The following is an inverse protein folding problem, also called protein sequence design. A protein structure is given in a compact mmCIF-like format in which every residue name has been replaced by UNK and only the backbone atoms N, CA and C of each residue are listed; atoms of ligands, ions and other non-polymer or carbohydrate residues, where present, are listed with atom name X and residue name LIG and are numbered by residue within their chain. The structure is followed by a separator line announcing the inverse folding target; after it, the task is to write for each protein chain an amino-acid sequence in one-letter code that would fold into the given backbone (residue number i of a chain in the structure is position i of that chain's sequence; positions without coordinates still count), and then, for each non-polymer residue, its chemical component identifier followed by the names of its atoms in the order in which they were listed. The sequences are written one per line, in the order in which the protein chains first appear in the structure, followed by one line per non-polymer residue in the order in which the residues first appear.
data_IF_746656487609
#
_entry.id   IF_746656487609
#
_cell.length_a   1.000
_cell.length_b   1.000
_cell.length_c   1.000
_cell.angle_alpha   90.00
_cell.angle_beta   90.00
_cell.angle_gamma   90.00
#
_symmetry.space_group_name_H-M   'P 1'
#
loop_
_entity.id
_entity.type
_entity.pdbx_description
1 polymer ?
#
# COMPACT_ATOMS: atom_id res chain seq x y z
N UNK A 1 -40.59 -25.09 25.62
CA UNK A 1 -39.55 -24.60 24.22
C UNK A 1 -39.18 -26.12 24.26
N UNK A 2 -39.40 -26.55 23.00
CA UNK A 2 -38.69 -27.70 22.28
C UNK A 2 -37.40 -27.42 22.56
N UNK A 3 -36.55 -28.67 23.54
CA UNK A 3 -34.92 -28.74 22.98
C UNK A 3 -34.61 -28.39 21.68
N UNK A 4 -35.09 -29.21 20.71
CA UNK A 4 -35.24 -29.37 19.82
C UNK A 4 -35.04 -28.05 18.60
N UNK A 5 -35.87 -27.28 18.77
CA UNK A 5 -36.32 -25.82 18.58
C UNK A 5 -34.81 -25.12 19.06
N UNK A 6 -34.27 -25.28 19.97
CA UNK A 6 -33.30 -24.62 20.98
C UNK A 6 -31.90 -24.58 20.10
N UNK A 7 -31.57 -26.12 19.71
CA UNK A 7 -29.93 -26.93 19.40
C UNK A 7 -30.73 -26.62 17.57
N UNK A 8 -31.89 -26.33 16.57
CA UNK A 8 -31.83 -25.83 15.72
C UNK A 8 -31.55 -24.57 15.52
N UNK A 9 -31.72 -23.63 16.36
CA UNK A 9 -31.48 -22.27 16.73
C UNK A 9 -30.11 -21.92 17.02
N UNK A 10 -29.37 -22.77 17.69
CA UNK A 10 -27.94 -22.95 17.61
C UNK A 10 -26.98 -22.77 16.86
N UNK A 11 -27.63 -23.98 15.62
CA UNK A 11 -27.09 -24.58 13.97
C UNK A 11 -26.97 -23.46 13.66
N UNK A 12 -28.02 -22.76 13.13
CA UNK A 12 -28.51 -22.01 11.87
C UNK A 12 -27.64 -20.41 12.51
N UNK A 13 -27.49 -20.00 13.91
CA UNK A 13 -26.43 -18.77 14.55
C UNK A 13 -24.74 -19.59 14.05
N UNK A 14 -24.63 -20.70 14.44
CA UNK A 14 -23.05 -21.23 14.01
C UNK A 14 -22.49 -21.08 12.72
N UNK A 15 -23.70 -21.52 11.45
CA UNK A 15 -23.57 -21.09 10.91
C UNK A 15 -23.39 -20.08 9.45
N UNK A 16 -24.33 -18.41 10.25
CA UNK A 16 -23.71 -17.58 9.58
C UNK A 16 -22.62 -16.94 10.49
N UNK A 17 -22.18 -17.39 11.52
CA UNK A 17 -20.94 -16.23 12.46
C UNK A 17 -19.75 -17.22 11.50
N UNK A 18 -20.09 -18.79 11.30
CA UNK A 18 -18.74 -19.16 10.74
C UNK A 18 -18.00 -18.29 9.68
N UNK A 19 -18.52 -17.80 8.41
CA UNK A 19 -17.96 -17.33 7.54
C UNK A 19 -17.33 -15.62 7.82
N UNK A 20 -17.96 -15.30 8.55
CA UNK A 20 -17.54 -14.00 9.36
C UNK A 20 -15.94 -14.49 10.28
N UNK A 21 -15.78 -15.46 11.38
CA UNK A 21 -14.96 -15.68 11.72
C UNK A 21 -13.81 -15.96 10.90
N UNK A 22 -14.06 -16.82 9.70
CA UNK A 22 -12.92 -17.04 8.56
C UNK A 22 -12.33 -16.07 7.79
N UNK A 23 -12.60 -15.08 7.25
CA UNK A 23 -12.61 -14.30 6.79
C UNK A 23 -12.03 -13.10 7.66
N UNK A 24 -12.17 -12.71 9.40
CA UNK A 24 -11.50 -11.84 9.77
C UNK A 24 -10.39 -12.44 9.89
N UNK A 25 -10.03 -13.98 10.44
CA UNK A 25 -8.89 -14.61 10.56
C UNK A 25 -7.81 -14.75 9.21
N UNK A 26 -8.31 -14.90 8.35
CA UNK A 26 -7.60 -14.88 6.60
C UNK A 26 -6.64 -13.66 6.68
N UNK A 27 -7.67 -12.43 7.02
CA UNK A 27 -7.11 -11.25 6.56
C UNK A 27 -6.09 -11.12 7.55
N UNK A 28 -6.30 -11.25 8.73
CA UNK A 28 -5.38 -11.11 9.97
C UNK A 28 -3.80 -11.42 9.44
N UNK A 29 -3.97 -13.06 8.98
CA UNK A 29 -2.49 -14.05 8.47
C UNK A 29 -2.04 -12.81 7.23
N UNK A 30 -3.11 -12.35 6.08
CA UNK A 30 -2.27 -12.28 4.94
C UNK A 30 -1.92 -10.73 5.24
N UNK A 31 -1.72 -9.92 6.36
CA UNK A 31 -1.41 -8.60 6.67
C UNK A 31 -0.28 -8.86 7.50
N UNK A 32 -0.12 -9.56 8.71
CA UNK A 32 1.43 -10.54 8.87
C UNK A 32 1.93 -11.27 8.29
N UNK A 33 1.77 -11.64 7.21
CA UNK A 33 3.19 -12.11 6.24
C UNK A 33 3.56 -11.15 5.41
N UNK A 34 2.71 -9.88 4.79
CA UNK A 34 3.37 -9.04 3.87
C UNK A 34 3.91 -8.03 5.22
N UNK A 35 3.63 -7.94 6.54
CA UNK A 35 4.59 -7.38 7.53
C UNK A 35 5.77 -8.10 7.75
N UNK A 36 5.68 -9.54 8.14
CA UNK A 36 7.21 -10.21 7.74
C UNK A 36 8.02 -10.11 6.59
N UNK A 37 7.26 -10.31 5.35
CA UNK A 37 7.99 -9.85 3.74
C UNK A 37 8.54 -8.07 4.17
N UNK A 38 8.05 -7.17 4.92
CA UNK A 38 8.50 -5.77 4.48
C UNK A 38 9.89 -6.04 5.79
N UNK A 39 9.56 -6.68 6.29
CA UNK A 39 10.58 -6.51 7.78
C UNK A 39 11.56 -7.36 7.46
N UNK A 40 11.75 -8.23 6.75
CA UNK A 40 13.10 -9.23 6.00
C UNK A 40 13.73 -8.66 5.51
N UNK A 41 12.98 -7.39 4.16
CA UNK A 41 13.57 -7.20 3.07
C UNK A 41 14.22 -5.79 3.66
N UNK A 42 13.81 -5.06 5.12
CA UNK A 42 14.54 -4.28 5.29
C UNK A 42 15.85 -4.77 6.14
N UNK A 43 15.67 -5.91 7.15
CA UNK A 43 16.83 -6.18 7.60
C UNK A 43 18.06 -6.91 6.55
N UNK A 44 17.70 -7.27 5.46
CA UNK A 44 18.35 -8.44 4.60
C UNK A 44 19.22 -6.80 4.10
N UNK A 45 18.75 -5.18 4.41
CA UNK A 45 19.27 -4.13 3.74
C UNK A 45 20.41 -3.85 4.90
N UNK A 46 20.19 -4.31 5.99
CA UNK A 46 20.80 -4.00 7.40
C UNK A 46 20.59 -2.52 7.97
N UNK A 47 19.12 -2.66 7.59
CA UNK A 47 18.10 -1.19 8.04
C UNK A 47 16.91 -1.40 9.25
N UNK A 48 16.67 -0.63 10.26
CA UNK A 48 15.18 -0.80 10.64
C UNK A 48 14.14 0.10 10.70
N UNK A 49 12.68 0.18 10.51
CA UNK A 49 11.74 0.60 10.17
C UNK A 49 11.46 1.69 11.60
N UNK A 50 11.33 2.81 11.10
CA UNK A 50 10.68 3.96 12.04
C UNK A 50 9.58 4.48 11.58
N UNK A 51 8.87 4.25 10.43
CA UNK A 51 7.25 4.43 10.11
C UNK A 51 7.07 3.11 8.85
N UNK A 52 5.57 2.70 8.82
CA UNK A 52 5.25 1.71 7.91
C UNK A 52 3.90 2.08 7.70
N UNK A 53 2.68 1.17 6.60
CA UNK A 53 1.85 1.42 6.23
C UNK A 53 1.66 -0.14 5.47
N UNK A 54 0.38 -0.95 5.80
CA UNK A 54 0.25 -1.60 4.98
C UNK A 54 -1.30 -1.64 4.08
N UNK A 55 -1.53 -1.54 2.99
CA UNK A 55 -2.92 -1.29 2.79
C UNK A 55 -2.93 -2.43 1.45
N UNK A 56 -4.17 -3.08 1.49
CA UNK A 56 -4.34 -4.13 -0.01
C UNK A 56 -3.42 -5.33 0.11
N UNK A 57 -2.24 -4.98 -1.16
CA UNK A 57 -1.10 -6.02 -1.70
C UNK A 57 0.02 -4.91 -1.61
N UNK A 58 0.33 -3.74 -1.12
CA UNK A 58 1.23 -3.33 -0.79
C UNK A 58 1.80 -3.07 0.73
N UNK A 59 3.44 -2.82 0.56
CA UNK A 59 3.71 -2.36 2.36
C UNK A 59 4.36 -1.47 1.71
N UNK A 60 4.79 -0.12 2.76
CA UNK A 60 5.81 0.77 2.22
C UNK A 60 6.39 0.83 3.98
N UNK A 61 7.35 1.20 4.21
CA UNK A 61 8.08 1.74 5.45
C UNK A 61 9.21 2.52 5.30
N UNK A 62 9.91 3.32 5.70
CA UNK A 62 10.85 4.16 6.04
C UNK A 62 12.04 3.82 7.37
N UNK A 63 13.03 3.74 6.66
CA UNK A 63 14.24 3.81 7.97
C UNK A 63 14.80 5.72 7.67
N UNK A 64 14.51 6.22 8.51
CA UNK A 64 14.33 7.66 8.62
C UNK A 64 16.11 8.53 8.97
N UNK A 65 16.80 6.86 9.81
CA UNK A 65 18.06 7.23 9.61
C UNK A 65 19.19 7.24 8.82
N UNK A 66 18.56 6.04 7.85
CA UNK A 66 19.43 5.57 6.78
C UNK A 66 18.28 6.57 5.41
N UNK A 67 17.81 7.24 5.61
CA UNK A 67 16.76 7.70 4.70
C UNK A 67 17.01 6.74 3.18
N UNK A 68 16.16 5.55 3.79
CA UNK A 68 15.40 4.64 2.66
C UNK A 68 14.43 4.08 2.98
N UNK A 69 13.72 4.31 1.64
CA UNK A 69 12.43 3.75 1.70
C UNK A 69 11.70 2.66 0.94
N UNK A 70 11.36 1.34 1.60
CA UNK A 70 11.03 0.14 0.97
C UNK A 70 9.82 0.19 0.79
N UNK A 71 9.48 -0.41 -0.59
CA UNK A 71 8.48 -0.49 -1.00
C UNK A 71 8.41 -2.70 -1.40
N UNK A 72 7.29 -2.58 -0.92
CA UNK A 72 6.70 -4.05 -1.20
C UNK A 72 5.28 -4.21 -1.81
N UNK A 73 5.22 -4.73 -3.36
CA UNK A 73 3.43 -4.92 -3.42
C UNK A 73 4.05 -6.44 -4.18
N UNK A 74 3.02 -7.07 -3.23
CA UNK A 74 2.52 -8.48 -3.73
C UNK A 74 1.47 -8.55 -5.03
N UNK A 75 2.47 -9.14 -5.86
CA UNK A 75 1.07 -9.42 -7.45
C UNK A 75 1.33 -11.21 -6.89
N UNK A 76 0.57 -11.79 -7.75
CA UNK A 76 -0.21 -12.75 -8.26
C UNK A 76 1.43 -13.61 -8.15
N UNK A 77 2.08 -13.45 -9.17
CA UNK A 77 3.04 -14.08 -9.47
C UNK A 77 4.63 -14.49 -8.61
N UNK A 78 4.95 -12.85 -8.37
CA UNK A 78 5.96 -12.41 -7.45
C UNK A 78 5.58 -11.42 -6.55
N UNK A 79 5.88 -11.17 -5.58
CA UNK A 79 6.44 -9.84 -5.03
C UNK A 79 7.81 -9.33 -5.64
N UNK A 80 7.44 -7.79 -5.45
CA UNK A 80 8.14 -6.64 -6.28
C UNK A 80 8.63 -6.02 -5.02
N UNK A 81 9.33 -5.99 -5.09
CA UNK A 81 10.80 -5.38 -3.95
C UNK A 81 11.52 -4.02 -4.59
N UNK A 82 11.72 -2.82 -3.85
CA UNK A 82 12.13 -1.81 -4.25
C UNK A 82 12.33 -0.35 -3.12
N UNK A 83 13.78 -0.47 -3.79
CA UNK A 83 14.31 0.33 -2.49
C UNK A 83 14.88 1.36 -3.09
N UNK A 84 14.21 2.93 -1.99
CA UNK A 84 14.40 4.36 -3.05
C UNK A 84 15.26 4.88 -1.73
N UNK A 85 16.90 4.91 -2.09
CA UNK A 85 17.03 5.95 -1.26
C UNK A 85 16.89 7.39 -1.67
N UNK A 86 16.33 8.37 -0.43
CA UNK A 86 15.88 9.29 -0.36
C UNK A 86 17.18 9.91 -0.77
N UNK A 87 18.38 10.14 -0.20
CA UNK A 87 19.67 10.96 -0.53
C UNK A 87 20.18 11.60 -1.85
N UNK A 88 19.28 10.57 -2.74
CA UNK A 88 19.91 10.38 -4.09
C UNK A 88 18.30 10.97 -4.94
N UNK A 89 17.39 11.11 -4.25
CA UNK A 89 15.92 12.02 -4.94
C UNK A 89 15.85 13.54 -4.63
N UNK A 90 15.62 14.06 -5.68
CA UNK A 90 15.41 15.35 -5.48
C UNK A 90 13.80 15.69 -5.69
N UNK A 91 12.71 15.46 -5.76
CA UNK A 91 11.34 15.08 -5.46
C UNK A 91 10.90 13.96 -5.72
N UNK A 92 9.62 13.78 -4.88
CA UNK A 92 8.77 12.89 -4.81
C UNK A 92 7.06 13.46 -4.89
N UNK A 93 6.72 12.58 -5.93
CA UNK A 93 5.16 13.37 -6.67
C UNK A 93 4.16 12.36 -6.60
N UNK A 94 2.97 11.90 -6.36
CA UNK A 94 1.99 11.49 -6.21
C UNK A 94 1.76 11.98 -8.06
N UNK A 95 1.47 10.43 -8.97
CA UNK A 95 0.63 10.52 -10.46
C UNK A 95 -0.84 10.16 -9.82
N UNK A 96 -1.43 10.43 -10.01
CA UNK A 96 -3.33 10.25 -10.12
C UNK A 96 -4.03 9.39 -11.58
N UNK A 97 -3.95 8.43 -12.30
CA UNK A 97 -4.24 8.44 -13.22
C UNK A 97 -5.63 7.88 -13.23
N UNK A 98 -7.01 9.06 -13.51
CA UNK A 98 -8.16 8.50 -13.68
C UNK A 98 -8.74 8.84 -14.66
N UNK A 99 -10.32 8.09 -15.07
CA UNK A 99 -11.17 8.27 -16.24
C UNK A 99 -12.32 8.51 -15.53
N UNK A 100 -12.97 8.93 -16.40
CA UNK A 100 -14.43 9.23 -16.36
C UNK A 100 -15.38 8.42 -17.23
N UNK A 101 -16.27 8.20 -16.46
CA UNK A 101 -17.50 6.92 -16.46
C UNK A 101 -19.02 7.80 -16.33
N UNK A 102 -19.48 8.69 -18.06
CA UNK A 102 -20.53 9.26 -17.89
C UNK A 102 -21.63 7.48 -18.55
N UNK A 103 -22.62 7.90 -17.06
CA UNK A 103 -23.41 6.97 -16.86
C UNK A 103 -24.94 7.79 -16.94
N UNK A 104 -25.99 6.69 -16.96
CA UNK A 104 -27.13 7.25 -17.09
C UNK A 104 -27.67 8.22 -15.60
N UNK A 105 -26.96 7.83 -14.66
CA UNK A 105 -27.03 8.57 -13.56
C UNK A 105 -25.99 9.83 -13.24
N UNK A 106 -25.16 9.98 -14.19
CA UNK A 106 -24.23 10.98 -13.86
C UNK A 106 -22.72 10.51 -14.12
N UNK A 107 -22.03 11.27 -13.72
CA UNK A 107 -20.38 11.49 -14.45
C UNK A 107 -19.70 10.72 -13.22
N UNK A 108 -18.77 9.68 -13.20
CA UNK A 108 -18.20 9.11 -12.09
C UNK A 108 -16.90 8.82 -12.50
N UNK A 109 -16.33 9.30 -11.39
CA UNK A 109 -14.55 9.63 -11.86
C UNK A 109 -14.16 8.26 -11.13
N UNK A 110 -13.50 7.62 -11.78
CA UNK A 110 -12.52 6.29 -11.52
C UNK A 110 -10.96 6.51 -11.30
N UNK A 111 -10.36 5.92 -10.28
CA UNK A 111 -9.26 6.12 -10.31
C UNK A 111 -8.56 5.10 -10.72
N UNK A 112 -8.17 4.65 -11.86
CA UNK A 112 -7.33 3.52 -12.48
C UNK A 112 -5.64 3.50 -11.87
N UNK A 113 -4.74 4.17 -11.31
CA UNK A 113 -3.76 3.87 -10.73
C UNK A 113 -3.20 5.35 -10.01
N UNK A 114 -2.77 4.46 -9.33
CA UNK A 114 -1.89 5.55 -8.07
C UNK A 114 -0.63 5.45 -8.27
N UNK A 115 0.47 6.38 -8.27
CA UNK A 115 1.83 5.77 -8.33
C UNK A 115 2.48 6.90 -7.22
N UNK A 116 3.57 6.43 -6.73
CA UNK A 116 4.27 7.68 -6.29
C UNK A 116 5.83 7.56 -6.81
N UNK A 117 6.23 8.60 -7.90
CA UNK A 117 7.10 9.31 -8.58
C UNK A 117 8.17 9.53 -7.80
N UNK A 118 9.64 9.14 -7.57
CA UNK A 118 10.40 9.83 -7.66
C UNK A 118 11.80 10.51 -8.43
N UNK A 119 12.09 11.16 -8.51
CA UNK A 119 12.55 12.10 -9.57
C UNK A 119 14.44 12.29 -8.65
N UNK A 120 15.23 11.53 -9.50
CA UNK A 120 16.93 11.24 -9.29
C UNK A 120 17.16 12.81 -9.09
N UNK A 121 17.71 12.98 -8.09
CA UNK A 121 19.21 14.23 -8.06
C UNK A 121 19.57 14.09 -9.29
N UNK A 122 20.46 13.12 -9.92
CA UNK A 122 21.39 12.61 -11.00
C UNK A 122 20.06 12.64 -12.33
N UNK A 123 19.88 13.91 -13.30
CA UNK A 123 19.39 13.94 -14.63
C UNK A 123 19.60 12.47 -15.09
N UNK A 124 20.43 11.96 -14.92
CA UNK A 124 20.50 10.87 -16.41
C UNK A 124 20.05 9.62 -15.83
N UNK A 125 19.77 9.60 -14.25
CA UNK A 125 18.64 8.16 -13.88
C UNK A 125 17.29 8.60 -14.38
N UNK A 126 16.61 7.67 -14.66
CA UNK A 126 15.21 7.23 -14.85
C UNK A 126 14.57 7.55 -13.48
N UNK A 127 13.08 7.94 -13.18
CA UNK A 127 12.58 8.19 -12.06
C UNK A 127 12.23 6.66 -11.47
N UNK A 128 12.06 6.66 -10.76
CA UNK A 128 11.41 5.51 -9.84
C UNK A 128 10.29 4.92 -9.62
N UNK A 129 9.46 4.67 -10.17
CA UNK A 129 7.90 4.61 -10.02
C UNK A 129 7.34 3.55 -9.13
N UNK A 130 6.99 3.55 -8.15
CA UNK A 130 6.02 2.69 -6.91
C UNK A 130 4.34 2.96 -7.70
N UNK A 131 3.95 1.96 -7.52
CA UNK A 131 2.38 1.29 -7.85
C UNK A 131 1.84 1.23 -6.98
N UNK A 132 1.08 2.37 -6.26
CA UNK A 132 0.19 2.02 -4.89
C UNK A 132 -0.99 1.38 -4.86
N UNK A 133 -1.78 1.63 -6.30
CA UNK A 133 -2.71 1.45 -6.53
C UNK A 133 -3.43 1.11 -8.50
N UNK A 134 -3.78 -0.19 -8.55
CA UNK A 134 -4.15 -0.70 -9.64
C UNK A 134 -5.23 -1.11 -9.41
N UNK A 135 -6.41 -0.63 -10.80
CA UNK A 135 -7.98 -1.23 -10.84
C UNK A 135 -7.52 -2.49 -11.58
N UNK A 136 -6.62 -2.71 -12.08
CA UNK A 136 -6.64 -4.39 -12.71
C UNK A 136 -6.31 -5.31 -11.96
N UNK A 137 -5.72 -5.40 -10.17
CA UNK A 137 -5.50 -5.84 -9.62
C UNK A 137 -5.53 -5.53 -8.25
N UNK A 138 -6.06 -4.64 -8.00
CA UNK A 138 -6.55 -4.17 -6.62
C UNK A 138 -8.40 -4.06 -6.60
N UNK A 139 -9.06 -3.51 -5.35
CA UNK A 139 -10.83 -3.52 -5.20
C UNK A 139 -10.75 -1.95 -6.21
N UNK A 140 -11.98 -2.15 -6.72
CA UNK A 140 -12.67 -1.30 -7.87
C UNK A 140 -12.61 0.10 -7.33
N UNK A 141 -13.18 -0.13 -5.61
CA UNK A 141 -13.02 1.17 -5.02
C UNK A 141 -11.96 1.57 -3.67
N UNK A 142 -11.03 2.64 -4.20
CA UNK A 142 -10.23 3.20 -2.99
C UNK A 142 -10.90 3.54 -1.92
N UNK A 143 -10.57 2.72 -0.88
CA UNK A 143 -10.69 2.78 0.98
C UNK A 143 -9.81 3.69 1.67
N UNK A 144 -9.14 4.38 1.08
CA UNK A 144 -8.02 5.31 1.92
C UNK A 144 -7.18 5.80 0.83
N UNK A 145 -6.47 4.84 0.15
CA UNK A 145 -5.45 4.36 -0.54
C UNK A 145 -4.64 5.52 -1.22
N UNK A 146 -5.85 6.91 -1.15
CA UNK A 146 -4.95 8.13 -2.31
C UNK A 146 -4.66 8.88 -0.62
N UNK A 147 -4.98 8.89 0.50
CA UNK A 147 -4.72 9.39 1.38
C UNK A 147 -3.15 9.28 1.92
N UNK A 148 -3.22 7.37 1.96
CA UNK A 148 -1.66 7.20 2.38
C UNK A 148 -0.95 7.43 1.40
N UNK A 149 -1.51 7.27 -0.20
CA UNK A 149 0.07 7.79 -0.76
C UNK A 149 0.23 9.11 -0.35
N UNK A 150 -0.62 10.30 -0.19
CA UNK A 150 -0.14 11.44 -0.09
C UNK A 150 0.96 11.75 0.99
N UNK A 151 0.14 10.76 2.28
CA UNK A 151 0.55 11.21 3.50
C UNK A 151 2.55 10.91 3.07
N UNK A 152 2.47 9.57 2.01
CA UNK A 152 3.93 9.08 1.89
C UNK A 152 4.87 9.60 0.97
N UNK A 153 4.08 10.05 0.01
CA UNK A 153 4.32 11.56 -0.64
C UNK A 153 4.96 13.06 0.05
N UNK A 154 4.12 13.18 1.17
CA UNK A 154 5.33 14.17 1.79
C UNK A 154 5.88 14.00 2.87
N UNK A 155 5.49 12.37 3.77
CA UNK A 155 7.07 12.03 4.56
C UNK A 155 7.84 12.01 3.43
N UNK A 156 8.14 11.19 2.55
CA UNK A 156 9.04 11.44 1.56
C UNK A 156 9.70 12.79 1.20
N UNK A 157 9.42 13.98 0.90
CA UNK A 157 9.87 15.09 0.60
C UNK A 157 10.10 15.67 2.08
N UNK A 158 9.60 15.34 2.91
CA UNK A 158 10.30 16.24 4.42
C UNK A 158 11.73 15.63 4.85
N UNK A 159 11.96 14.27 4.31
CA UNK A 159 13.31 13.51 4.30
C UNK A 159 14.58 13.70 3.36
N UNK A 160 13.77 14.28 2.22
CA UNK A 160 14.59 15.03 1.19
C UNK A 160 16.13 15.79 1.19
N UNK A 161 17.44 15.49 0.92
CA UNK A 161 18.31 16.47 0.66
C UNK A 161 17.44 17.69 0.52
N UNK A 162 17.68 19.00 1.41
CA UNK A 162 17.40 20.48 0.66
C UNK A 162 18.55 20.57 -0.50
N UNK A 163 17.73 20.95 -1.77
CA UNK A 163 18.59 20.87 -2.44
C UNK A 163 19.57 21.97 -2.57
N UNK A 164 20.54 21.46 -2.89
CA UNK A 164 21.80 22.88 -2.70
C UNK A 164 21.55 24.15 -3.45
N UNK A 165 21.20 25.31 -2.92
CA UNK A 165 21.65 26.48 -4.10
C UNK A 165 22.41 26.37 -4.93
N UNK A 166 22.60 25.80 -5.90
CA UNK A 166 24.04 26.43 -6.93
C UNK A 166 23.52 27.54 -7.12
N UNK A 167 24.88 28.22 -6.90
CA UNK A 167 25.04 29.49 -7.27
C UNK A 167 25.51 29.52 -8.25
#
# INVERSE_FOLDING_TARGET
MDIASVIVGIIIILIILTPFAIIKINSGNKQKAQLQTLFSFVEENGCSLSQFDLWNNVSIGIDEISRKLFFVRNAKEAAIFQLVNLNEISKCQVINSSRTLNNKEGIVKIVDKLKLTFTPLDKNKPDIILECYNVAFDNLTLSGELQLVDKWCTLSNSKLPNPVKQK
#
